data_IF_750505193419
#
_entry.id   IF_750505193419
#
_cell.length_a   1.000
_cell.length_b   1.000
_cell.length_c   1.000
_cell.angle_alpha   90.00
_cell.angle_beta   90.00
_cell.angle_gamma   90.00
#
_symmetry.space_group_name_H-M   'P 1'
#
loop_
_entity.id
_entity.type
_entity.pdbx_description
1 polymer ?
#
# COMPACT_ATOMS: atom_id res chain seq x y z
N UNK A 1 -17.59 4.96 22.00
CA UNK A 1 -16.93 4.25 22.17
C UNK A 1 -15.23 4.29 21.32
N UNK A 2 -14.34 4.29 22.66
CA UNK A 2 -13.21 4.37 22.31
C UNK A 2 -12.58 3.74 21.40
N UNK A 3 -12.29 3.87 20.09
CA UNK A 3 -11.58 3.00 19.21
C UNK A 3 -10.36 3.23 19.51
N UNK A 4 -9.79 1.97 19.88
CA UNK A 4 -8.27 1.96 20.17
C UNK A 4 -7.29 1.84 19.21
N UNK A 5 -7.34 2.74 18.67
CA UNK A 5 -5.97 2.64 17.50
C UNK A 5 -5.12 1.85 17.87
N UNK A 6 -4.49 0.98 16.50
CA UNK A 6 -2.98 0.24 17.04
C UNK A 6 -1.94 1.33 16.85
N UNK A 7 -0.93 1.21 17.94
CA UNK A 7 0.07 1.62 18.87
C UNK A 7 1.37 1.67 17.77
N UNK A 8 2.07 2.32 17.71
CA UNK A 8 3.70 2.12 17.25
C UNK A 8 4.34 0.50 17.64
N UNK A 9 4.83 -0.13 16.55
CA UNK A 9 5.51 -1.48 16.59
C UNK A 9 4.28 -2.43 16.45
N UNK A 10 2.83 -1.84 16.54
CA UNK A 10 2.39 -3.12 15.94
C UNK A 10 1.92 -3.51 14.53
N UNK A 11 1.59 -4.00 13.63
CA UNK A 11 1.36 -4.56 12.63
C UNK A 11 0.24 -5.30 11.90
N UNK A 12 -0.09 -4.75 10.56
CA UNK A 12 -1.38 -4.77 10.39
C UNK A 12 -1.19 -4.98 8.68
N UNK A 13 -2.51 -5.54 7.98
CA UNK A 13 -1.98 -5.78 6.25
C UNK A 13 -3.06 -4.52 5.58
N UNK A 14 -2.18 -4.15 4.59
CA UNK A 14 -2.56 -3.03 3.82
C UNK A 14 -2.77 -3.19 2.05
N UNK A 15 -4.12 -3.72 2.06
CA UNK A 15 -4.15 -3.67 0.61
C UNK A 15 -4.07 -2.23 -0.29
N UNK A 16 -3.31 -2.69 -1.66
CA UNK A 16 -3.19 -1.38 -2.31
C UNK A 16 -3.58 -2.32 -3.53
N UNK A 17 -4.58 -1.46 -4.41
CA UNK A 17 -5.06 -1.56 -5.71
C UNK A 17 -4.58 -0.44 -6.82
N UNK A 18 -3.98 -0.94 -8.09
CA UNK A 18 -3.86 0.06 -9.12
C UNK A 18 -4.73 -0.72 -10.00
N UNK A 19 -5.25 0.58 -11.43
CA UNK A 19 -5.33 0.20 -12.15
C UNK A 19 -4.10 0.41 -13.40
N UNK A 20 -3.92 -0.76 -14.36
CA UNK A 20 -2.99 -0.80 -15.16
C UNK A 20 -3.46 0.07 -16.39
N UNK A 21 -2.60 0.67 -17.68
CA UNK A 21 -3.43 1.37 -18.74
C UNK A 21 -3.70 0.56 -19.72
N UNK A 22 -3.63 -1.13 -19.52
CA UNK A 22 -4.35 -1.69 -20.28
C UNK A 22 -6.10 -1.84 -19.73
N UNK A 23 -6.13 -1.23 -18.39
CA UNK A 23 -7.49 -1.87 -17.86
C UNK A 23 -7.48 -2.58 -16.83
N UNK A 24 -6.38 -3.81 -16.90
CA UNK A 24 -6.18 -4.40 -15.58
C UNK A 24 -6.46 -3.67 -14.57
N UNK A 25 -6.37 -4.48 -13.20
CA UNK A 25 -6.69 -4.26 -11.73
C UNK A 25 -5.66 -5.40 -11.05
N UNK A 26 -4.62 -4.42 -10.52
CA UNK A 26 -3.80 -5.17 -9.62
C UNK A 26 -3.84 -4.77 -8.12
N UNK A 27 -3.96 -6.06 -7.44
CA UNK A 27 -4.57 -6.25 -6.09
C UNK A 27 -2.64 -6.19 -4.90
N UNK A 28 -2.01 -5.45 -4.58
CA UNK A 28 -0.64 -6.36 -3.59
C UNK A 28 -1.44 -6.13 -2.40
N UNK A 29 -1.07 -7.34 -1.68
CA UNK A 29 -1.31 -6.81 0.09
C UNK A 29 -0.24 -7.14 0.56
N UNK A 30 0.37 -6.27 1.46
CA UNK A 30 1.65 -6.09 2.19
C UNK A 30 1.21 -5.68 3.71
N UNK A 31 2.24 -6.43 4.85
CA UNK A 31 2.11 -6.62 6.27
C UNK A 31 2.73 -4.80 6.22
N UNK A 32 2.19 -4.33 7.23
CA UNK A 32 2.70 -2.83 7.40
C UNK A 32 3.20 -2.98 8.81
N UNK A 33 4.05 -2.34 9.35
CA UNK A 33 4.51 -1.66 10.59
C UNK A 33 4.41 -0.99 10.87
N UNK A 34 3.57 -0.10 11.91
CA UNK A 34 3.40 1.20 12.72
C UNK A 34 4.95 1.59 12.82
N UNK A 35 5.40 2.66 12.91
CA UNK A 35 6.28 3.33 12.87
C UNK A 35 5.61 4.94 14.11
N UNK A 36 4.95 5.44 13.45
CA UNK A 36 3.98 6.57 13.91
C UNK A 36 2.73 6.53 14.23
N UNK A 37 1.72 7.30 14.91
CA UNK A 37 0.65 7.74 15.11
C UNK A 37 0.62 8.93 14.86
N UNK A 38 0.13 10.11 13.55
CA UNK A 38 -0.28 10.75 13.07
C UNK A 38 -1.51 11.34 13.62
N UNK A 39 -1.65 12.00 14.70
CA UNK A 39 -3.32 11.54 15.14
C UNK A 39 -4.19 13.22 14.79
N UNK A 40 -3.42 14.45 14.42
CA UNK A 40 -3.78 15.49 13.65
C UNK A 40 -4.15 15.54 12.01
N UNK A 41 -3.83 14.22 12.00
CA UNK A 41 -3.97 13.96 10.72
C UNK A 41 -4.43 12.44 10.01
N UNK A 42 -5.32 12.21 11.25
CA UNK A 42 -5.72 10.66 11.23
C UNK A 42 -5.20 9.56 10.02
N UNK A 43 -3.98 9.44 10.56
CA UNK A 43 -2.68 8.72 9.43
C UNK A 43 -1.74 7.74 10.49
N UNK A 44 -1.79 6.76 10.12
CA UNK A 44 -0.41 5.99 10.61
C UNK A 44 1.01 6.15 9.49
N UNK A 45 2.00 6.69 10.12
CA UNK A 45 3.12 5.85 9.01
C UNK A 45 3.67 4.65 9.63
N UNK A 46 4.04 3.82 8.13
CA UNK A 46 4.20 2.66 8.37
C UNK A 46 5.14 2.23 7.10
N UNK A 47 6.08 1.56 7.69
CA UNK A 47 7.22 0.47 6.84
C UNK A 47 6.42 -0.52 6.37
N UNK A 48 6.19 -0.75 4.85
CA UNK A 48 5.79 -1.69 4.42
C UNK A 48 6.74 -3.07 4.62
N UNK A 49 6.90 -3.93 4.81
CA UNK A 49 7.34 -5.59 5.43
C UNK A 49 7.84 -6.16 4.77
N UNK A 50 6.67 -7.20 4.06
CA UNK A 50 6.50 -7.91 3.12
C UNK A 50 4.92 -7.56 2.28
N UNK A 51 5.75 -8.25 0.97
CA UNK A 51 4.85 -8.47 0.19
C UNK A 51 3.84 -9.72 0.43
N UNK A 52 2.94 -10.06 1.10
CA UNK A 52 2.21 -11.06 1.40
C UNK A 52 1.19 -11.99 0.57
N UNK A 53 0.70 -11.20 -0.80
CA UNK A 53 -0.05 -11.87 -1.85
C UNK A 53 -0.36 -10.71 -2.91
N UNK A 54 -0.41 -11.21 -4.01
CA UNK A 54 -0.74 -10.36 -5.03
C UNK A 54 -1.62 -11.12 -5.96
N UNK A 55 -2.72 -10.39 -6.37
CA UNK A 55 -3.83 -10.78 -7.64
C UNK A 55 -3.55 -9.68 -8.50
N UNK A 56 -4.30 -9.84 -9.87
CA UNK A 56 -4.25 -9.05 -11.01
C UNK A 56 -5.69 -9.92 -11.89
N UNK A 57 -6.13 -9.02 -11.82
CA UNK A 57 -7.81 -8.87 -12.45
C UNK A 57 -8.01 -8.61 -14.57
N UNK A 58 -8.29 -8.99 -15.32
CA UNK A 58 -9.22 -8.14 -16.23
C UNK A 58 -9.70 -6.91 -15.58
N UNK A 59 -10.18 -6.19 -16.76
CA UNK A 59 -11.49 -4.88 -16.92
C UNK A 59 -12.81 -5.86 -16.42
N UNK A 60 -12.84 -6.70 -16.48
CA UNK A 60 -14.00 -7.87 -16.51
C UNK A 60 -14.03 -8.22 -15.38
N UNK A 61 -13.14 -8.35 -14.78
CA UNK A 61 -12.88 -8.97 -13.31
C UNK A 61 -12.51 -10.80 -13.72
N UNK A 62 -12.10 -10.83 -14.96
CA UNK A 62 -11.60 -12.38 -14.80
C UNK A 62 -9.77 -12.58 -14.13
N UNK A 63 -9.68 -13.84 -13.52
CA UNK A 63 -8.18 -13.65 -12.77
C UNK A 63 -7.32 -13.61 -14.10
N UNK A 64 -6.08 -13.01 -13.36
CA UNK A 64 -5.00 -13.65 -14.63
C UNK A 64 -4.04 -14.77 -13.50
N UNK A 65 -3.75 -15.42 -14.47
CA UNK A 65 -2.50 -16.00 -13.97
C UNK A 65 -1.33 -15.71 -13.81
N UNK A 66 -0.47 -16.12 -12.46
CA UNK A 66 1.16 -15.42 -12.46
C UNK A 66 1.96 -15.21 -13.61
N UNK A 67 1.93 -16.54 -14.67
CA UNK A 67 2.65 -16.21 -15.72
C UNK A 67 2.10 -15.40 -16.54
N UNK A 68 0.92 -14.42 -16.77
CA UNK A 68 0.09 -13.24 -17.35
C UNK A 68 0.25 -12.01 -16.37
N UNK A 69 0.62 -11.89 -15.31
CA UNK A 69 1.10 -10.39 -14.88
C UNK A 69 1.73 -9.74 -15.32
N UNK A 70 1.38 -8.65 -15.56
CA UNK A 70 2.25 -7.31 -15.64
C UNK A 70 3.13 -6.59 -15.57
N UNK A 71 4.61 -7.99 -15.76
CA UNK A 71 5.75 -8.16 -15.27
C UNK A 71 6.59 -6.89 -14.33
N UNK A 72 6.58 -5.93 -15.53
CA UNK A 72 6.77 -4.74 -15.47
C UNK A 72 6.64 -3.80 -14.15
N UNK A 73 5.09 -3.97 -13.71
CA UNK A 73 4.28 -3.19 -12.94
C UNK A 73 4.80 -4.31 -11.84
N UNK A 74 4.54 -5.37 -11.20
CA UNK A 74 4.93 -6.31 -10.16
C UNK A 74 6.09 -5.74 -9.92
N UNK A 75 7.62 -5.59 -10.41
CA UNK A 75 8.38 -5.64 -10.44
C UNK A 75 8.51 -4.02 -9.74
N UNK A 76 7.81 -3.19 -9.78
CA UNK A 76 7.48 -2.38 -9.32
C UNK A 76 7.16 -2.14 -7.75
N UNK A 77 5.82 -2.67 -7.84
CA UNK A 77 4.90 -3.57 -6.08
C UNK A 77 6.61 -4.14 -5.52
N UNK A 78 6.80 -5.14 -5.84
CA UNK A 78 7.96 -5.95 -4.82
C UNK A 78 9.18 -4.56 -4.72
N UNK A 79 9.30 -3.72 -5.21
CA UNK A 79 10.15 -2.45 -4.76
C UNK A 79 9.50 -1.92 -4.03
N UNK A 80 8.29 -1.42 -3.35
CA UNK A 80 7.77 -0.84 -2.39
C UNK A 80 8.34 -1.74 -0.94
N UNK A 81 8.82 -2.94 -0.98
CA UNK A 81 9.24 -3.64 0.32
C UNK A 81 9.77 -2.77 0.82
N UNK A 82 9.91 -2.23 2.27
CA UNK A 82 11.02 -1.26 3.25
C UNK A 82 10.53 -0.04 2.96
N UNK A 83 9.72 0.25 2.26
CA UNK A 83 9.49 1.93 1.83
C UNK A 83 8.55 2.32 2.98
N UNK A 84 8.70 3.55 3.16
CA UNK A 84 7.65 4.42 4.42
C UNK A 84 6.35 4.98 3.84
N UNK A 85 5.65 4.72 4.27
CA UNK A 85 4.01 5.65 3.95
C UNK A 85 3.41 6.32 4.57
N UNK A 86 2.65 7.14 4.61
CA UNK A 86 1.13 7.40 5.56
C UNK A 86 -0.24 6.78 4.86
N UNK A 87 -0.20 6.27 5.66
CA UNK A 87 -1.69 5.66 5.47
C UNK A 87 -2.90 5.69 6.16
N UNK A 88 -4.15 6.40 6.01
CA UNK A 88 -5.56 6.33 6.75
C UNK A 88 -5.65 5.51 7.67
N UNK A 89 -6.18 5.24 8.92
CA UNK A 89 -6.60 4.40 9.85
C UNK A 89 -7.50 3.72 9.76
N UNK A 90 -8.22 3.82 8.29
CA UNK A 90 -9.39 2.76 8.28
C UNK A 90 -9.03 1.69 7.64
N UNK A 91 -7.73 1.78 7.26
CA UNK A 91 -7.27 1.12 6.14
C UNK A 91 -6.59 0.09 7.11
N UNK A 92 -6.33 0.22 8.67
CA UNK A 92 -6.01 -1.22 9.32
C UNK A 92 -7.63 -2.14 9.64
N UNK A 93 -8.85 -1.40 8.95
CA UNK A 93 -9.81 -2.00 9.08
C UNK A 93 -10.10 -2.86 8.17
N UNK A 94 -8.88 -3.64 6.80
CA UNK A 94 -8.81 -3.90 5.92
C UNK A 94 -9.14 -3.31 4.31
N UNK A 95 -9.63 -2.32 4.57
CA UNK A 95 -10.24 -1.27 3.70
C UNK A 95 -9.06 -0.77 2.31
N UNK A 96 -9.23 -1.19 1.49
CA UNK A 96 -8.78 -1.42 -0.12
C UNK A 96 -7.96 0.11 -0.15
N UNK A 97 -6.81 0.64 -0.32
CA UNK A 97 -6.51 1.97 -0.60
C UNK A 97 -6.58 1.56 -2.51
N UNK A 98 -6.90 2.90 -3.06
CA UNK A 98 -6.73 3.09 -4.42
C UNK A 98 -6.13 3.51 -4.86
N UNK A 99 -4.49 3.32 -5.58
CA UNK A 99 -3.25 3.87 -5.47
C UNK A 99 -3.50 4.48 -7.48
N UNK A 100 -3.10 5.51 -7.33
CA UNK A 100 -2.53 6.44 -8.66
C UNK A 100 -1.40 4.97 -9.44
N UNK A 101 -1.52 4.95 -10.56
CA UNK A 101 -0.23 4.42 -11.29
C UNK A 101 1.05 5.34 -10.74
N UNK A 102 1.19 6.48 -11.21
CA UNK A 102 1.62 7.10 -11.13
C UNK A 102 2.68 7.07 -9.60
N UNK A 103 2.10 6.43 -8.45
CA UNK A 103 2.91 6.10 -7.07
C UNK A 103 3.68 5.09 -7.51
N UNK A 104 3.44 4.24 -8.18
CA UNK A 104 4.47 2.76 -8.97
C UNK A 104 5.39 3.59 -9.40
N UNK A 105 5.43 4.45 -10.72
CA UNK A 105 6.34 4.97 -11.42
C UNK A 105 7.30 6.02 -10.62
N UNK A 106 6.73 6.63 -9.66
CA UNK A 106 7.75 7.58 -8.94
C UNK A 106 7.56 9.04 -9.35
N UNK A 107 6.32 9.25 -10.26
CA UNK A 107 6.21 10.68 -10.90
C UNK A 107 4.95 11.37 -9.58
N UNK A 108 4.75 10.65 -9.14
CA UNK A 108 4.46 11.16 -7.73
C UNK A 108 5.28 10.68 -6.00
N UNK A 109 5.49 11.75 -5.30
CA UNK A 109 6.46 11.29 -4.18
C UNK A 109 5.04 11.08 -2.94
N UNK A 110 4.31 9.82 -3.23
CA UNK A 110 3.52 9.20 -2.55
C UNK A 110 3.90 8.65 -1.37
N UNK A 111 5.57 8.13 -1.86
CA UNK A 111 6.30 6.98 -1.18
C UNK A 111 7.38 7.95 0.08
N UNK A 112 7.68 9.28 -0.15
CA UNK A 112 8.35 10.04 0.55
C UNK A 112 8.03 11.78 0.70
N UNK A 113 7.38 11.95 2.19
CA UNK A 113 7.60 13.08 2.75
C UNK A 113 6.49 13.77 3.35
N UNK A 114 6.71 13.03 4.69
CA UNK A 114 6.58 13.74 6.00
C UNK A 114 7.82 14.41 6.37
N UNK A 115 8.21 15.44 6.40
CA UNK A 115 9.45 15.70 7.24
C UNK A 115 9.64 15.01 8.24
N UNK A 116 9.35 14.29 9.10
CA UNK A 116 9.60 13.97 10.57
C UNK A 116 11.25 13.92 10.63
N UNK A 117 11.77 15.25 11.31
CA UNK A 117 12.96 15.43 11.64
C UNK A 117 13.45 14.26 13.03
N UNK A 118 14.05 13.65 13.05
CA UNK A 118 14.08 12.61 14.70
C UNK A 118 14.86 14.03 15.21
N UNK A 119 14.53 14.67 15.82
CA UNK A 119 15.37 15.27 17.70
C UNK A 119 15.60 14.11 18.49
#
# INVERSE_FOLDING_TARGET
MSESHLQTGNTFLVQFVWRLPDGDIMRALFRAQILAVIDAAEKYMVRLVELVAGSQESSTGEGRDKEQFAKPYWALVVQLVGRRVTVAWEVADGRALTMRLATLTGEHDFFRRYNWQES
#
